data_IF_227561077107
#
_entry.id   IF_227561077107
#
_cell.length_a   1.000
_cell.length_b   1.000
_cell.length_c   1.000
_cell.angle_alpha   90.00
_cell.angle_beta   90.00
_cell.angle_gamma   90.00
#
_symmetry.space_group_name_H-M   'P 1'
#
loop_
_entity.id
_entity.type
_entity.pdbx_description
1 polymer ?
#
# COMPACT_ATOMS: atom_id res chain seq x y z
N UNK A 1 18.62 2.36 -2.48
CA UNK A 1 18.58 2.78 -3.45
C UNK A 1 18.18 4.03 -3.49
N UNK A 2 19.34 5.43 -3.94
CA UNK A 2 19.49 6.15 -3.25
C UNK A 2 18.03 7.17 -4.45
N UNK A 3 17.39 8.14 -4.26
CA UNK A 3 15.83 8.43 -4.83
C UNK A 3 16.61 9.32 -6.26
N UNK A 4 18.08 9.55 -5.84
CA UNK A 4 18.49 10.31 -7.80
C UNK A 4 19.28 8.69 -8.18
N UNK A 5 19.73 7.66 -7.79
CA UNK A 5 20.05 6.40 -8.66
C UNK A 5 18.85 6.12 -9.44
N UNK A 6 17.63 6.08 -8.90
CA UNK A 6 16.39 5.77 -9.20
C UNK A 6 15.64 6.41 -10.41
N UNK A 7 16.00 7.94 -10.40
CA UNK A 7 15.56 8.49 -11.45
C UNK A 7 16.61 8.37 -12.72
N UNK A 8 17.93 8.50 -12.49
CA UNK A 8 18.73 8.19 -13.28
C UNK A 8 18.69 7.02 -14.28
N UNK A 9 18.45 5.66 -13.37
CA UNK A 9 17.85 4.66 -14.01
C UNK A 9 16.46 4.77 -15.09
N UNK A 10 15.60 5.02 -14.62
CA UNK A 10 14.13 5.54 -15.60
C UNK A 10 14.85 6.24 -17.01
N UNK A 11 16.17 7.01 -16.83
CA UNK A 11 16.37 7.78 -18.07
C UNK A 11 17.15 7.23 -18.86
N UNK A 12 17.95 6.09 -18.47
CA UNK A 12 18.62 5.54 -18.83
C UNK A 12 18.42 4.67 -19.84
N UNK A 13 17.39 3.67 -19.39
CA UNK A 13 16.67 2.42 -19.29
C UNK A 13 15.73 2.59 -20.97
N UNK A 14 15.26 3.79 -21.12
CA UNK A 14 14.66 4.02 -22.55
C UNK A 14 15.12 3.80 -23.54
N UNK A 15 16.64 4.43 -23.12
CA UNK A 15 17.69 4.79 -23.82
C UNK A 15 18.35 3.69 -24.74
N UNK A 16 18.93 2.41 -23.50
CA UNK A 16 19.54 1.58 -23.78
C UNK A 16 18.69 0.87 -24.65
N UNK A 17 17.22 0.94 -24.38
CA UNK A 17 15.96 -0.20 -25.03
C UNK A 17 16.60 0.28 -26.74
N UNK A 18 15.80 1.24 -26.89
CA UNK A 18 16.39 2.08 -27.83
C UNK A 18 17.30 1.89 -28.94
N UNK A 19 18.37 1.74 -28.22
CA UNK A 19 19.83 1.08 -28.56
C UNK A 19 19.51 -0.52 -28.81
N UNK A 20 19.46 -1.33 -28.25
CA UNK A 20 19.00 -2.57 -28.71
C UNK A 20 18.47 -2.89 -29.64
N UNK A 21 16.87 -2.03 -29.79
CA UNK A 21 16.02 -2.56 -30.88
C UNK A 21 16.52 -2.09 -32.28
N UNK A 22 17.23 -0.86 -32.72
CA UNK A 22 18.21 -0.50 -33.61
C UNK A 22 19.26 -1.57 -34.49
N UNK A 23 19.54 -1.95 -33.20
CA UNK A 23 21.00 -2.88 -32.79
C UNK A 23 20.25 -4.48 -33.61
N UNK A 24 19.11 -4.95 -33.41
CA UNK A 24 18.64 -6.00 -33.23
C UNK A 24 17.72 -6.13 -34.90
N UNK A 25 17.17 -4.89 -35.29
CA UNK A 25 16.82 -4.41 -36.58
C UNK A 25 18.01 -4.60 -37.86
N UNK A 26 19.43 -4.16 -37.75
CA UNK A 26 20.45 -3.57 -38.17
C UNK A 26 20.84 -5.21 -38.15
N UNK A 27 20.99 -5.86 -37.40
CA UNK A 27 21.47 -7.26 -37.25
C UNK A 27 20.39 -8.29 -37.87
N UNK A 28 19.16 -8.10 -37.79
CA UNK A 28 18.46 -8.80 -38.92
C UNK A 28 18.38 -8.66 -40.21
N UNK A 29 18.96 -7.05 -40.64
CA UNK A 29 18.88 -7.58 -42.42
C UNK A 29 20.23 -7.78 -42.64
N UNK A 30 21.85 -7.49 -41.52
CA UNK A 30 22.48 -8.26 -42.20
C UNK A 30 22.49 -9.81 -42.07
N UNK A 31 21.75 -9.91 -41.60
CA UNK A 31 21.28 -12.36 -42.07
C UNK A 31 20.53 -12.60 -42.61
N UNK A 32 19.96 -11.49 -43.68
CA UNK A 32 18.69 -11.36 -44.68
C UNK A 32 17.34 -11.90 -43.75
N UNK A 33 17.29 -11.37 -42.24
CA UNK A 33 15.87 -11.64 -41.69
C UNK A 33 14.85 -10.83 -41.40
N UNK A 34 13.75 -11.11 -41.71
CA UNK A 34 12.88 -9.95 -41.36
C UNK A 34 12.85 -8.43 -40.84
N UNK A 35 13.15 -7.57 -40.73
CA UNK A 35 13.43 -6.25 -39.89
C UNK A 35 12.12 -6.25 -39.38
N UNK A 36 11.15 -6.11 -39.51
CA UNK A 36 9.83 -5.90 -39.08
C UNK A 36 10.05 -6.92 -37.97
N UNK A 37 9.79 -8.14 -38.28
CA UNK A 37 9.42 -9.34 -37.18
C UNK A 37 10.30 -8.79 -35.90
N UNK A 38 11.85 -8.31 -36.17
CA UNK A 38 12.81 -8.38 -35.21
C UNK A 38 12.29 -7.76 -34.36
N UNK A 39 12.24 -6.08 -34.97
CA UNK A 39 11.78 -4.78 -34.55
C UNK A 39 10.48 -5.11 -33.56
N UNK A 40 9.43 -5.76 -33.91
CA UNK A 40 8.83 -6.28 -32.91
C UNK A 40 9.05 -7.03 -31.85
N UNK A 41 9.09 -7.83 -32.21
CA UNK A 41 9.81 -8.85 -31.20
C UNK A 41 10.37 -8.48 -29.64
N UNK A 42 11.81 -7.33 -30.68
CA UNK A 42 12.78 -6.80 -29.43
C UNK A 42 11.95 -5.94 -28.49
N UNK A 43 10.65 -5.38 -29.06
CA UNK A 43 10.10 -4.24 -28.46
C UNK A 43 8.96 -4.75 -27.51
N UNK A 44 8.23 -5.69 -27.48
CA UNK A 44 7.33 -6.65 -26.86
C UNK A 44 8.20 -7.31 -25.79
N UNK A 45 9.45 -8.11 -26.02
CA UNK A 45 10.64 -8.99 -25.01
C UNK A 45 10.89 -8.02 -23.67
N UNK A 46 11.25 -7.20 -23.89
CA UNK A 46 11.35 -5.69 -22.94
C UNK A 46 10.33 -5.02 -21.96
N UNK A 47 9.08 -5.10 -22.54
CA UNK A 47 8.29 -4.07 -22.10
C UNK A 47 7.54 -5.57 -20.66
N UNK A 48 7.37 -6.38 -20.83
CA UNK A 48 7.19 -7.06 -19.15
C UNK A 48 8.17 -6.61 -18.16
N UNK A 49 9.85 -6.22 -18.24
CA UNK A 49 10.57 -5.93 -17.38
C UNK A 49 10.51 -4.75 -17.21
N UNK A 50 9.98 -3.59 -18.19
CA UNK A 50 9.65 -2.50 -17.63
C UNK A 50 8.32 -2.13 -16.65
N UNK A 51 7.55 -2.93 -16.85
CA UNK A 51 6.28 -2.81 -16.33
C UNK A 51 6.92 -3.34 -15.21
N UNK A 52 7.68 -4.59 -14.73
CA UNK A 52 8.05 -4.91 -13.80
C UNK A 52 8.56 -3.78 -12.85
N UNK A 53 9.45 -3.00 -13.29
CA UNK A 53 10.48 -2.15 -12.68
C UNK A 53 9.45 -0.58 -12.66
N UNK A 54 8.93 -0.36 -12.99
CA UNK A 54 7.54 0.62 -12.61
C UNK A 54 6.58 0.29 -11.46
N UNK A 55 6.52 -1.02 -11.39
CA UNK A 55 5.95 -1.31 -10.07
C UNK A 55 6.81 -1.58 -8.67
N UNK A 56 8.05 -2.20 -8.69
CA UNK A 56 9.43 -1.69 -7.43
C UNK A 56 9.66 -0.74 -7.12
N UNK A 57 8.87 0.72 -8.48
CA UNK A 57 9.34 2.23 -7.52
C UNK A 57 8.39 2.40 -6.77
N UNK A 58 7.43 1.81 -6.17
CA UNK A 58 6.47 2.34 -4.99
C UNK A 58 6.85 1.49 -4.18
N UNK A 59 7.66 0.90 -3.88
CA UNK A 59 7.98 0.34 -2.62
C UNK A 59 9.40 0.20 -1.64
N UNK A 60 9.86 1.31 -1.03
CA UNK A 60 10.90 1.04 0.01
C UNK A 60 11.10 2.05 0.83
N UNK A 61 9.98 2.10 1.97
CA UNK A 61 10.59 2.74 2.90
C UNK A 61 9.70 2.50 4.73
N UNK A 62 10.59 1.12 5.08
CA UNK A 62 10.65 0.54 6.08
C UNK A 62 12.09 1.09 6.90
N UNK A 63 11.70 1.80 8.04
CA UNK A 63 13.06 1.95 8.68
C UNK A 63 12.36 2.52 10.14
N UNK A 64 12.58 1.94 11.15
CA UNK A 64 12.47 1.69 12.73
C UNK A 64 13.56 2.14 13.49
N UNK A 65 13.39 3.35 14.01
CA UNK A 65 14.36 3.76 15.66
C UNK A 65 15.35 4.28 15.24
N UNK A 66 16.00 5.32 15.70
CA UNK A 66 15.20 5.99 17.47
C UNK A 66 15.76 7.39 17.80
N UNK A 67 15.61 8.13 18.21
CA UNK A 67 15.67 9.49 19.13
C UNK A 67 16.61 9.96 19.14
N UNK A 68 16.67 11.72 18.15
CA UNK A 68 17.15 13.00 19.13
C UNK A 68 17.30 13.81 18.49
N UNK A 69 16.63 15.17 18.73
CA UNK A 69 16.76 16.57 18.80
C UNK A 69 16.77 17.39 17.75
N UNK A 70 15.69 18.62 17.44
CA UNK A 70 15.94 19.73 16.90
C UNK A 70 15.96 20.45 15.47
N UNK A 71 15.74 21.39 14.94
CA UNK A 71 14.78 21.75 14.21
C UNK A 71 14.84 21.98 12.55
N UNK A 72 14.44 20.76 11.91
CA UNK A 72 14.52 21.02 10.25
C UNK A 72 13.00 20.51 10.03
N UNK A 73 11.85 20.66 11.07
CA UNK A 73 10.31 19.87 10.42
C UNK A 73 9.61 20.95 10.20
N UNK A 74 9.76 22.41 9.91
CA UNK A 74 9.29 23.34 8.93
C UNK A 74 9.65 22.92 7.78
N UNK A 75 9.97 22.62 7.11
CA UNK A 75 10.39 22.95 5.35
C UNK A 75 10.22 21.34 4.61
N UNK A 76 10.04 20.56 5.29
CA UNK A 76 9.39 19.01 5.12
C UNK A 76 7.73 18.95 4.77
N UNK A 77 7.24 19.71 5.28
CA UNK A 77 5.82 19.14 5.67
C UNK A 77 5.01 19.33 4.34
N UNK A 78 5.64 19.94 3.18
CA UNK A 78 4.68 19.83 2.03
C UNK A 78 4.45 19.30 0.88
N UNK A 79 5.16 17.50 0.90
CA UNK A 79 5.37 16.58 -0.11
C UNK A 79 5.42 15.38 0.41
N UNK A 80 4.90 15.17 1.41
CA UNK A 80 4.24 13.38 1.50
C UNK A 80 2.74 13.29 0.85
N UNK A 81 3.21 12.09 -0.27
CA UNK A 81 1.97 11.70 -0.70
C UNK A 81 0.26 11.49 -0.55
N UNK A 82 -0.27 12.45 -1.12
CA UNK A 82 -1.56 11.99 -1.14
C UNK A 82 -2.15 10.80 -0.81
N UNK A 83 -1.93 9.98 0.21
CA UNK A 83 -2.24 8.31 0.44
C UNK A 83 -3.93 9.31 0.96
N UNK A 84 -4.47 9.94 0.07
CA UNK A 84 -6.33 10.19 0.10
C UNK A 84 -6.83 9.69 1.48
N UNK A 85 -7.22 10.90 2.01
CA UNK A 85 -8.27 11.57 2.62
C UNK A 85 -9.04 10.55 2.53
N UNK A 86 -9.58 10.41 1.25
CA UNK A 86 -11.00 10.10 0.54
C UNK A 86 -10.90 7.98 0.80
N UNK A 87 -9.76 7.64 1.17
CA UNK A 87 -9.81 6.55 0.76
C UNK A 87 -10.08 5.88 2.40
N UNK A 88 -9.67 6.79 3.22
CA UNK A 88 -10.06 7.06 5.09
C UNK A 88 -11.26 6.81 4.83
N UNK A 89 -11.82 8.23 4.69
CA UNK A 89 -13.26 8.42 4.97
C UNK A 89 -14.40 7.12 3.86
N UNK A 90 -14.16 6.62 2.71
CA UNK A 90 -14.93 5.49 2.15
C UNK A 90 -14.86 4.26 3.41
N UNK A 91 -13.83 3.82 3.69
CA UNK A 91 -13.48 2.56 4.42
C UNK A 91 -14.29 2.97 6.03
N UNK A 92 -14.43 4.03 6.43
CA UNK A 92 -14.83 4.28 7.88
C UNK A 92 -16.64 4.14 7.31
N UNK A 93 -17.47 4.79 6.28
CA UNK A 93 -18.50 5.25 5.87
C UNK A 93 -18.99 3.67 5.72
N UNK A 94 -18.04 2.53 4.87
CA UNK A 94 -18.89 1.37 4.13
C UNK A 94 -18.93 0.08 5.43
N UNK A 95 -18.95 0.39 6.65
CA UNK A 95 -18.61 -0.78 7.10
C UNK A 95 -19.73 -0.20 8.42
N UNK A 96 -19.87 -1.43 9.77
CA UNK A 96 -20.62 -1.30 11.41
C UNK A 96 -19.19 -1.52 11.68
N UNK A 97 -19.40 -0.45 12.75
CA UNK A 97 -17.75 -0.80 13.74
C UNK A 97 -18.34 -0.98 15.16
N UNK A 98 -18.30 -2.32 15.54
CA UNK A 98 -18.42 -2.48 17.09
C UNK A 98 -17.68 -2.31 17.76
N UNK A 99 -17.82 -1.29 18.83
CA UNK A 99 -16.83 -0.71 20.01
C UNK A 99 -16.33 -1.89 20.90
N UNK A 100 -15.57 -2.56 20.80
CA UNK A 100 -14.82 -3.42 22.38
C UNK A 100 -14.80 -2.91 23.62
N UNK A 101 -14.75 -3.60 24.18
CA UNK A 101 -14.75 -2.92 26.02
C UNK A 101 -14.63 -4.32 26.89
N UNK A 102 -13.62 -3.92 27.70
CA UNK A 102 -12.64 -4.80 28.45
C UNK A 102 -13.73 -5.51 29.55
N UNK A 103 -15.04 -4.66 29.82
CA UNK A 103 -16.14 -5.03 31.09
C UNK A 103 -17.04 -5.27 30.03
N UNK A 104 -18.16 -6.45 31.08
CA UNK A 104 -19.22 -6.39 30.16
C UNK A 104 -20.37 -5.65 30.52
N UNK A 105 -20.12 -4.72 28.55
CA UNK A 105 -21.02 -3.63 28.20
C UNK A 105 -21.84 -4.14 27.13
N UNK A 106 -22.74 -3.53 27.26
CA UNK A 106 -23.81 -3.77 25.55
C UNK A 106 -23.44 -3.39 24.67
N UNK A 107 -23.32 -4.19 23.69
CA UNK A 107 -22.85 -4.03 22.78
C UNK A 107 -23.08 -3.19 22.01
N UNK A 108 -22.03 -2.06 21.21
CA UNK A 108 -21.92 -0.88 20.66
C UNK A 108 -21.82 -0.70 19.98
N UNK A 109 -22.26 -0.15 18.42
CA UNK A 109 -22.47 0.29 17.09
C UNK A 109 -22.33 1.48 16.60
N UNK A 110 -21.01 1.25 16.03
CA UNK A 110 -20.80 3.10 15.43
C UNK A 110 -21.42 3.02 14.03
N UNK A 111 -22.12 3.64 13.13
CA UNK A 111 -22.36 3.86 12.00
C UNK A 111 -21.94 5.28 11.53
N UNK A 112 -20.92 5.32 10.74
CA UNK A 112 -20.25 6.62 10.42
C UNK A 112 -21.18 7.02 8.77
N UNK A 113 -21.90 7.94 8.69
CA UNK A 113 -22.50 8.47 7.78
C UNK A 113 -21.81 9.27 6.64
N UNK A 114 -22.54 9.15 4.95
CA UNK A 114 -21.45 9.67 4.08
C UNK A 114 -21.52 11.60 4.13
N UNK A 115 -22.77 11.78 5.15
CA UNK A 115 -23.30 13.43 5.38
C UNK A 115 -22.99 13.71 6.82
N UNK A 116 -21.43 13.24 7.50
CA UNK A 116 -20.94 13.58 8.77
C UNK A 116 -22.29 13.33 9.85
N UNK A 117 -23.19 12.62 9.92
CA UNK A 117 -24.00 11.75 11.14
C UNK A 117 -23.42 10.32 11.67
N UNK A 118 -23.04 10.31 12.40
CA UNK A 118 -22.52 9.11 12.95
C UNK A 118 -23.66 8.58 13.90
N UNK A 119 -24.33 7.44 13.99
CA UNK A 119 -25.37 6.47 14.64
C UNK A 119 -24.25 5.42 15.34
N UNK A 120 -24.92 5.77 16.81
CA UNK A 120 -24.67 4.90 18.08
C UNK A 120 -25.70 4.15 18.33
N UNK A 121 -25.56 3.03 18.31
CA UNK A 121 -26.99 1.83 17.99
C UNK A 121 -26.41 0.83 19.59
N UNK A 122 -26.96 1.14 20.66
CA UNK A 122 -27.53 -0.38 21.57
C UNK A 122 -28.37 -0.41 22.29
N UNK A 123 -28.21 -1.51 22.12
CA UNK A 123 -29.76 -2.35 21.90
C UNK A 123 -30.53 -2.02 21.76
N UNK A 124 -31.15 -1.79 20.50
CA UNK A 124 -31.95 -1.28 19.66
C UNK A 124 -32.21 0.44 19.80
N UNK A 125 -31.83 1.07 20.90
CA UNK A 125 -31.71 2.74 20.96
C UNK A 125 -30.24 3.02 19.89
N UNK A 126 -30.87 4.32 19.60
CA UNK A 126 -29.90 4.88 18.60
C UNK A 126 -30.08 6.46 19.22
N UNK A 127 -28.59 6.37 19.67
CA UNK A 127 -28.00 8.11 19.52
C UNK A 127 -27.47 8.59 18.09
N UNK A 128 -27.59 9.92 18.41
CA UNK A 128 -27.01 10.54 16.92
C UNK A 128 -25.90 11.53 17.27
N UNK A 129 -25.18 11.73 16.98
CA UNK A 129 -23.57 12.67 16.82
C UNK A 129 -23.30 12.83 15.70
N UNK A 130 -22.35 13.49 15.54
CA UNK A 130 -21.61 14.19 14.21
C UNK A 130 -20.28 13.43 14.42
N UNK A 131 -19.36 13.30 13.16
CA UNK A 131 -18.23 13.23 12.73
C UNK A 131 -17.89 13.84 11.60
N UNK A 132 -15.93 14.50 11.65
CA UNK A 132 -16.02 14.85 10.56
C UNK A 132 -14.12 14.69 10.74
N UNK A 133 -13.93 14.12 9.53
CA UNK A 133 -12.12 14.36 9.30
C UNK A 133 -11.92 15.50 9.48
N UNK A 134 -10.56 16.14 10.07
CA UNK A 134 -9.98 17.19 10.62
C UNK A 134 -8.26 17.19 10.55
N UNK A 135 -7.08 18.29 9.87
CA UNK A 135 -6.53 17.96 9.46
C UNK A 135 -5.92 16.56 10.37
N UNK A 136 -4.58 16.25 9.45
CA UNK A 136 -3.44 15.38 9.73
C UNK A 136 -4.30 14.03 10.17
N UNK A 137 -5.16 13.17 8.71
CA UNK A 137 -5.86 12.11 9.39
C UNK A 137 -6.57 11.92 10.52
N UNK A 138 -6.86 13.42 11.44
CA UNK A 138 -7.48 13.10 12.42
C UNK A 138 -9.03 12.99 12.63
N UNK A 139 -9.79 12.39 12.95
CA UNK A 139 -11.11 12.41 13.21
C UNK A 139 -11.98 13.42 14.82
N UNK A 140 -12.34 14.22 14.33
CA UNK A 140 -12.98 14.69 15.40
C UNK A 140 -15.09 13.69 15.35
N UNK A 141 -15.26 13.26 16.84
CA UNK A 141 -16.51 13.11 16.86
C UNK A 141 -16.73 13.55 18.09
N UNK A 142 -18.09 13.91 17.95
CA UNK A 142 -18.86 15.11 18.51
C UNK A 142 -20.55 14.39 19.37
N UNK A 143 -20.97 14.23 20.25
CA UNK A 143 -21.38 13.23 20.85
C UNK A 143 -21.72 13.93 21.98
N UNK A 144 -23.44 14.12 22.51
CA UNK A 144 -23.51 14.78 23.80
C UNK A 144 -23.10 15.67 24.13
N UNK A 145 -22.75 17.06 23.31
CA UNK A 145 -22.23 18.03 22.75
C UNK A 145 -20.71 18.30 23.47
N UNK A 146 -19.92 17.08 23.45
CA UNK A 146 -18.72 16.70 23.81
C UNK A 146 -18.07 16.58 22.49
N UNK A 147 -17.07 17.03 21.69
CA UNK A 147 -16.18 17.07 21.15
C UNK A 147 -14.65 16.36 21.20
N UNK A 148 -14.30 15.39 20.75
CA UNK A 148 -12.86 14.74 21.17
C UNK A 148 -12.51 14.52 19.62
N UNK A 149 -11.63 14.53 20.00
CA UNK A 149 -10.25 14.37 18.58
C UNK A 149 -9.41 13.40 18.99
N UNK A 150 -9.53 12.18 17.25
CA UNK A 150 -9.04 11.03 17.55
C UNK A 150 -7.58 11.29 16.65
N UNK A 151 -6.71 10.60 17.00
CA UNK A 151 -5.57 10.05 15.57
C UNK A 151 -5.99 8.43 15.09
N UNK A 152 -6.07 8.31 14.29
CA UNK A 152 -5.75 6.07 13.93
C UNK A 152 -4.55 6.19 13.77
N UNK A 153 -4.64 5.00 14.65
CA UNK A 153 -3.26 4.26 15.47
C UNK A 153 -2.87 3.04 14.10
N UNK A 154 -4.03 2.72 14.29
CA UNK A 154 -4.51 1.23 13.03
C UNK A 154 -5.25 1.07 12.64
N UNK A 155 -5.66 0.62 11.29
CA UNK A 155 -6.62 0.52 10.55
C UNK A 155 -5.97 -0.88 9.19
N UNK A 156 -7.27 -1.71 9.69
CA UNK A 156 -7.43 -3.36 8.73
C UNK A 156 -8.40 -2.79 7.49
N UNK A 157 -8.95 -3.68 7.36
CA UNK A 157 -10.59 -4.25 6.72
C UNK A 157 -11.27 -4.38 7.46
N UNK A 158 -10.48 -4.53 9.09
CA UNK A 158 -11.54 -5.36 9.92
C UNK A 158 -11.20 -4.41 10.98
N UNK A 159 -10.40 -3.97 11.24
CA UNK A 159 -9.66 -3.38 12.67
C UNK A 159 -9.83 -2.03 12.33
N UNK A 160 -10.05 -1.01 13.80
CA UNK A 160 -10.19 0.09 13.26
C UNK A 160 -9.18 0.75 15.02
N UNK A 161 -8.43 1.52 15.30
CA UNK A 161 -8.33 1.59 16.38
C UNK A 161 -7.82 3.18 16.29
N UNK A 162 -8.73 3.71 17.52
CA UNK A 162 -8.80 5.54 17.28
C UNK A 162 -7.83 5.94 18.79
N UNK A 163 -6.54 6.46 18.41
CA UNK A 163 -6.06 7.00 20.13
C UNK A 163 -6.82 8.28 20.52
N UNK A 164 -7.02 9.02 21.65
CA UNK A 164 -7.52 10.32 21.67
C UNK A 164 -6.33 10.93 21.78
N UNK A 165 -6.60 12.31 21.29
CA UNK A 165 -5.47 13.36 21.24
C UNK A 165 -4.90 14.00 22.41
N UNK A 166 -3.42 13.34 22.32
CA UNK A 166 -2.68 14.35 23.48
C UNK A 166 -2.97 12.67 24.85
N UNK A 167 -3.98 11.80 24.72
CA UNK A 167 -3.77 11.32 25.65
C UNK A 167 -3.74 9.42 25.93
N UNK A 168 -3.58 8.53 26.31
CA UNK A 168 -3.53 7.74 26.54
C UNK A 168 -4.93 6.87 26.23
N UNK A 169 -5.57 7.32 25.61
CA UNK A 169 -7.07 6.45 25.58
C UNK A 169 -7.56 5.95 24.63
N UNK A 170 -7.86 4.54 24.27
CA UNK A 170 -7.78 4.39 22.76
C UNK A 170 -9.33 3.62 22.87
N UNK A 171 -10.40 4.17 21.65
CA UNK A 171 -11.28 3.12 21.02
C UNK A 171 -10.92 2.18 19.94
N UNK A 172 -11.12 0.72 20.43
CA UNK A 172 -10.95 -0.34 19.71
C UNK A 172 -11.89 -0.81 19.14
N UNK A 173 -12.11 -0.53 17.87
CA UNK A 173 -13.25 -1.34 16.94
C UNK A 173 -13.16 -2.38 16.11
N UNK A 174 -13.96 -2.98 15.72
CA UNK A 174 -14.31 -4.02 15.34
C UNK A 174 -15.53 -4.36 13.98
N UNK A 175 -15.32 -4.49 12.93
CA UNK A 175 -16.44 -4.81 12.00
C UNK A 175 -17.03 -6.05 12.71
N UNK A 176 -18.63 -5.88 12.38
CA UNK A 176 -19.78 -6.20 12.85
C UNK A 176 -19.50 -7.73 12.58
N UNK A 177 -19.20 -8.28 11.57
CA UNK A 177 -18.80 -9.78 11.14
C UNK A 177 -18.26 -10.29 11.79
N UNK A 178 -16.70 -9.88 12.02
CA UNK A 178 -15.64 -10.68 12.86
C UNK A 178 -16.15 -10.58 14.33
N UNK A 179 -17.12 -9.12 14.98
CA UNK A 179 -17.42 -9.33 16.28
C UNK A 179 -18.68 -10.68 16.30
N UNK A 180 -19.08 -10.78 15.62
CA UNK A 180 -20.19 -12.30 15.57
C UNK A 180 -19.63 -13.68 15.17
N UNK A 181 -18.22 -13.24 14.78
CA UNK A 181 -17.39 -14.71 14.36
C UNK A 181 -16.87 -15.30 15.78
N UNK A 182 -16.89 -14.10 17.18
CA UNK A 182 -16.43 -13.89 18.25
C UNK A 182 -14.94 -13.43 18.57
N UNK A 183 -14.99 -12.77 18.05
CA UNK A 183 -14.12 -10.87 18.12
C UNK A 183 -14.74 -10.01 19.42
N UNK A 184 -14.79 -10.49 20.07
CA UNK A 184 -15.03 -9.71 21.39
C UNK A 184 -14.42 -8.96 22.54
N UNK A 185 -13.13 -9.37 22.72
CA UNK A 185 -11.98 -8.87 23.75
C UNK A 185 -11.06 -8.20 22.99
N UNK A 186 -10.57 -7.12 23.80
CA UNK A 186 -9.26 -6.33 22.76
C UNK A 186 -8.10 -7.33 23.10
N UNK A 187 -8.23 -8.83 23.40
CA UNK A 187 -6.85 -9.40 23.67
C UNK A 187 -6.49 -10.44 22.42
N UNK A 188 -8.45 -10.62 21.87
CA UNK A 188 -7.86 -11.07 20.17
C UNK A 188 -7.72 -9.93 19.47
N UNK A 189 -7.53 -9.35 19.48
CA UNK A 189 -7.18 -7.65 18.64
C UNK A 189 -5.41 -8.19 18.18
N UNK A 190 -4.75 -8.44 19.43
CA UNK A 190 -3.09 -8.43 19.45
C UNK A 190 -3.24 -9.87 17.99
N UNK A 191 -3.49 -10.77 18.87
CA UNK A 191 -3.52 -12.00 17.59
C UNK A 191 -4.41 -11.33 16.26
N UNK A 192 -4.99 -10.65 15.88
CA UNK A 192 -5.55 -10.39 14.53
C UNK A 192 -3.93 -9.04 13.70
N UNK A 193 -3.54 -8.62 15.03
CA UNK A 193 -2.48 -7.65 14.07
C UNK A 193 -0.87 -8.55 14.11
N UNK A 194 -1.07 -9.35 14.86
CA UNK A 194 0.44 -10.29 14.65
C UNK A 194 0.10 -10.93 13.54
N UNK A 195 -1.10 -11.60 13.55
CA UNK A 195 -1.47 -12.62 11.95
C UNK A 195 -1.62 -11.78 10.60
N UNK A 196 -1.82 -10.59 11.01
CA UNK A 196 -1.74 -9.94 9.66
C UNK A 196 -0.29 -9.63 9.61
N UNK A 197 0.28 -8.83 10.31
CA UNK A 197 1.39 -8.26 9.72
C UNK A 197 2.69 -9.73 9.21
N UNK A 198 2.36 -10.95 9.82
CA UNK A 198 3.03 -11.97 9.71
C UNK A 198 2.31 -12.58 7.93
N UNK A 199 1.21 -12.27 7.32
CA UNK A 199 0.57 -12.80 6.61
C UNK A 199 0.99 -11.42 5.11
N UNK A 200 1.37 -10.16 5.51
CA UNK A 200 1.93 -9.28 4.71
C UNK A 200 3.39 -9.60 4.66
N UNK A 201 4.06 -10.11 5.63
CA UNK A 201 5.87 -10.45 4.97
C UNK A 201 5.69 -11.59 4.40
N UNK A 202 4.88 -12.68 4.70
CA UNK A 202 4.51 -13.70 3.70
C UNK A 202 4.10 -13.71 2.27
N UNK A 203 3.44 -12.50 1.85
CA UNK A 203 3.00 -11.99 0.31
C UNK A 203 4.18 -11.32 -0.01
N UNK A 204 5.38 -10.46 0.58
CA UNK A 204 6.04 -9.70 0.23
C UNK A 204 7.09 -10.50 -0.09
N UNK A 205 7.39 -11.39 0.12
CA UNK A 205 8.83 -12.48 0.18
C UNK A 205 8.41 -13.73 -1.26
N UNK A 206 7.32 -13.31 -0.79
CA UNK A 206 6.51 -14.30 -2.45
C UNK A 206 6.96 -13.40 -3.72
N UNK A 207 6.17 -12.76 -3.84
CA UNK A 207 6.25 -11.59 -4.49
C UNK A 207 7.76 -11.53 -5.32
N UNK A 208 8.47 -11.06 -4.16
CA UNK A 208 10.21 -11.17 -4.14
C UNK A 208 10.65 -12.27 -5.19
N UNK A 209 10.45 -13.18 -4.60
CA UNK A 209 10.96 -14.53 -5.28
C UNK A 209 10.16 -14.93 -6.83
N UNK A 210 9.68 -14.03 -6.65
CA UNK A 210 8.54 -14.52 -8.46
C UNK A 210 9.26 -13.66 -9.19
N UNK A 211 9.56 -12.09 -9.06
CA UNK A 211 10.10 -11.00 -9.52
C UNK A 211 11.74 -11.36 -9.77
N UNK A 212 12.18 -12.46 -9.18
CA UNK A 212 13.44 -12.48 -9.15
C UNK A 212 13.71 -13.57 -10.27
N UNK A 213 12.69 -15.16 -10.61
CA UNK A 213 12.26 -15.84 -11.27
C UNK A 213 12.42 -15.06 -12.88
N UNK A 214 11.21 -14.44 -12.42
CA UNK A 214 10.83 -13.90 -13.71
C UNK A 214 11.98 -12.50 -14.14
N UNK A 215 13.36 -11.82 -13.63
CA UNK A 215 14.13 -11.41 -14.16
C UNK A 215 15.35 -12.02 -15.05
N UNK A 216 15.45 -13.63 -13.70
CA UNK A 216 16.04 -14.52 -14.28
C UNK A 216 16.25 -14.89 -15.52
N UNK A 217 14.75 -15.13 -15.69
CA UNK A 217 14.42 -16.09 -17.35
C UNK A 217 14.78 -14.89 -17.84
N UNK A 218 14.11 -13.77 -18.29
CA UNK A 218 14.52 -12.38 -18.87
C UNK A 218 16.27 -12.52 -19.75
N UNK A 219 16.92 -12.35 -18.44
CA UNK A 219 18.39 -12.11 -18.66
C UNK A 219 18.82 -13.57 -19.26
N UNK A 220 18.56 -15.05 -18.59
CA UNK A 220 18.46 -16.32 -19.64
C UNK A 220 18.20 -16.30 -21.20
N UNK A 221 17.41 -15.25 -21.66
CA UNK A 221 17.03 -15.46 -22.53
C UNK A 221 17.91 -14.56 -23.38
N UNK A 222 18.34 -13.28 -23.05
CA UNK A 222 18.83 -12.56 -23.96
C UNK A 222 20.43 -13.11 -24.00
N UNK A 223 21.16 -13.63 -23.32
CA UNK A 223 21.98 -14.17 -23.28
C UNK A 223 22.26 -15.02 -24.72
N UNK A 224 20.93 -16.04 -23.97
CA UNK A 224 21.03 -17.10 -25.42
C UNK A 224 20.62 -16.59 -26.85
N UNK A 225 20.00 -15.17 -26.96
CA UNK A 225 19.79 -14.80 -28.11
C UNK A 225 21.08 -14.69 -28.71
N UNK A 226 22.48 -14.00 -27.60
CA UNK A 226 23.52 -13.00 -27.84
C UNK A 226 23.88 -14.36 -28.29
N UNK A 227 24.26 -15.63 -27.71
CA UNK A 227 25.22 -16.68 -28.26
C UNK A 227 24.62 -17.39 -29.48
N UNK A 228 23.27 -17.49 -30.03
CA UNK A 228 22.82 -18.07 -30.84
C UNK A 228 23.20 -17.13 -32.41
N UNK A 229 22.96 -15.73 -32.06
CA UNK A 229 23.67 -14.47 -33.07
C UNK A 229 24.66 -14.51 -33.69
N UNK A 230 25.77 -14.16 -32.51
CA UNK A 230 26.94 -15.15 -32.11
C UNK A 230 27.72 -16.36 -33.00
N UNK A 231 27.15 -17.23 -33.10
CA UNK A 231 27.06 -18.88 -33.43
C UNK A 231 26.91 -18.59 -34.90
N UNK A 232 25.81 -17.56 -35.80
CA UNK A 232 25.28 -17.85 -36.72
C UNK A 232 26.30 -16.55 -37.82
N UNK A 233 27.52 -15.82 -37.00
CA UNK A 233 28.34 -15.43 -37.66
C UNK A 233 29.53 -15.55 -38.16
N UNK A 234 29.95 -16.89 -37.64
CA UNK A 234 31.07 -17.62 -38.42
C UNK A 234 30.31 -18.81 -39.58
#
# INVERSE_FOLDING_TARGET
MNQQGTAFLMLLLPIIKIGITIWAVYRAKELNRSRWGWGIFTFFLTLPAFIILLCLGKKKDNSSKKIDSSPISKKIANKIPFISLEVFKQHLINKNWVLLRNSEGHRQVYIFQKDQTLLISQAGEVDKGRWEEVGDNSILIEVDNKSTLYKPTHKTEHLLILKVDGKEEYLHFVDEKLYEEGCKTTDKINELISSTNNSNEIKEDDITGLIGTIIFSIVAMTIGILIAVGLSSR
#
